data_IF_221910014136
#
_entry.id   IF_221910014136
#
_cell.length_a   1.000
_cell.length_b   1.000
_cell.length_c   1.000
_cell.angle_alpha   90.00
_cell.angle_beta   90.00
_cell.angle_gamma   90.00
#
_symmetry.space_group_name_H-M   'P 1'
#
loop_
_entity.id
_entity.type
_entity.pdbx_description
1 polymer ?
#
# COMPACT_ATOMS: atom_id res chain seq x y z
N UNK A 1 23.34 -7.24 -1.02
CA UNK A 1 21.67 -7.06 -1.09
C UNK A 1 22.09 -6.64 -2.98
N UNK A 2 21.50 -6.98 -3.60
CA UNK A 2 21.02 -6.19 -5.04
C UNK A 2 20.00 -5.19 -5.19
N UNK A 3 20.30 -4.69 -6.34
CA UNK A 3 19.37 -3.76 -7.05
C UNK A 3 19.22 -4.03 -8.76
N UNK A 4 17.70 -4.64 -8.71
CA UNK A 4 17.49 -5.01 -10.11
C UNK A 4 16.29 -3.72 -10.64
N UNK A 5 16.59 -3.67 -12.10
CA UNK A 5 15.68 -2.94 -12.36
C UNK A 5 14.39 -3.92 -12.45
N UNK A 6 12.87 -3.78 -12.48
CA UNK A 6 12.00 -4.35 -12.83
C UNK A 6 10.60 -3.39 -13.57
N UNK A 7 10.22 -3.79 -14.49
CA UNK A 7 9.00 -3.37 -14.79
C UNK A 7 7.94 -4.24 -14.28
N UNK A 8 6.92 -2.73 -13.44
CA UNK A 8 6.06 -3.45 -12.84
C UNK A 8 5.00 -3.91 -13.88
N UNK A 9 3.97 -4.50 -13.69
CA UNK A 9 2.49 -5.17 -14.83
C UNK A 9 1.45 -3.71 -13.75
N UNK A 10 0.59 -3.71 -14.70
CA UNK A 10 -0.83 -2.94 -13.70
C UNK A 10 -1.30 -3.89 -13.48
N UNK A 11 -1.74 -3.06 -12.51
CA UNK A 11 -2.66 -4.31 -11.45
C UNK A 11 -3.61 -3.53 -10.32
N UNK A 12 -4.94 -4.00 -10.52
CA UNK A 12 -6.05 -3.17 -9.37
C UNK A 12 -5.30 -3.46 -8.24
N UNK A 13 -5.80 -2.61 -7.38
CA UNK A 13 -5.45 -2.47 -6.01
C UNK A 13 -6.87 -1.53 -5.36
N UNK A 14 -6.78 -1.74 -4.25
CA UNK A 14 -7.34 -0.88 -2.89
C UNK A 14 -6.68 -0.03 -2.63
N UNK A 15 -6.88 1.17 -2.50
CA UNK A 15 -5.63 1.99 -2.20
C UNK A 15 -6.47 3.01 -0.85
N UNK A 16 -5.75 3.40 0.12
CA UNK A 16 -6.22 3.82 1.32
C UNK A 16 -4.60 4.94 1.46
N UNK A 17 -4.87 6.11 1.59
CA UNK A 17 -3.90 7.26 1.57
C UNK A 17 -4.48 7.58 3.15
N UNK A 18 -2.93 7.41 3.52
CA UNK A 18 -2.76 7.87 4.97
C UNK A 18 -1.77 9.37 5.15
N UNK A 19 -2.28 9.68 6.45
CA UNK A 19 -1.07 10.48 6.89
C UNK A 19 -0.80 9.79 8.39
N UNK A 20 0.45 9.53 8.71
CA UNK A 20 0.63 8.41 9.68
C UNK A 20 2.29 8.01 9.70
N UNK A 21 2.38 7.57 10.84
CA UNK A 21 3.91 6.81 11.04
C UNK A 21 3.39 5.42 10.16
N UNK A 22 5.03 4.48 10.25
CA UNK A 22 5.25 3.14 9.63
C UNK A 22 4.50 2.05 10.24
N UNK A 23 4.51 2.70 11.57
CA UNK A 23 3.92 1.39 12.92
C UNK A 23 2.85 1.32 13.13
N UNK A 24 1.85 2.47 12.44
CA UNK A 24 0.13 2.44 12.08
C UNK A 24 0.03 1.33 10.93
N UNK A 25 1.14 0.88 10.03
CA UNK A 25 0.50 0.55 8.67
C UNK A 25 0.11 -1.08 8.61
N UNK A 26 0.27 -1.75 10.02
CA UNK A 26 -0.28 -2.83 9.94
C UNK A 26 -1.55 -3.11 10.55
N UNK A 27 -2.46 -2.01 11.24
CA UNK A 27 -3.69 -1.84 11.44
C UNK A 27 -4.23 -1.41 10.75
N UNK A 28 -3.88 -0.63 9.36
CA UNK A 28 -4.05 -0.28 7.99
C UNK A 28 -4.30 -1.53 7.44
N UNK A 29 -3.65 -2.18 7.00
CA UNK A 29 -3.50 -3.44 6.22
C UNK A 29 -4.91 -4.29 6.85
N UNK A 30 -4.79 -4.20 8.03
CA UNK A 30 -6.11 -5.23 8.90
C UNK A 30 -7.28 -4.90 8.39
N UNK A 31 -7.84 -3.44 8.52
CA UNK A 31 -8.73 -3.13 8.00
C UNK A 31 -8.67 -3.18 6.70
N UNK A 32 -8.02 -3.21 5.57
CA UNK A 32 -8.13 -3.28 4.30
C UNK A 32 -8.33 -4.50 3.79
N UNK A 33 -7.41 -5.73 4.22
CA UNK A 33 -8.06 -7.26 3.92
C UNK A 33 -9.67 -7.35 4.66
N UNK A 34 -9.91 -6.60 5.35
CA UNK A 34 -11.40 -6.90 5.91
C UNK A 34 -12.30 -6.35 5.44
N UNK A 35 -12.04 -5.58 4.60
CA UNK A 35 -12.85 -5.08 3.05
C UNK A 35 -12.99 -5.90 2.39
N UNK A 36 -11.75 -5.59 1.60
CA UNK A 36 -11.12 -6.72 0.17
C UNK A 36 -11.59 -8.16 0.25
N UNK A 37 -11.84 -8.98 1.08
CA UNK A 37 -11.79 -10.03 1.64
C UNK A 37 -11.17 -10.86 0.90
N UNK A 38 -12.10 -11.93 0.16
CA UNK A 38 -11.08 -13.03 -0.33
C UNK A 38 -10.97 -12.26 -2.08
N UNK A 39 -11.18 -11.29 -2.13
CA UNK A 39 -10.94 -10.73 -3.50
C UNK A 39 -9.01 -10.04 -3.34
N UNK A 40 -8.61 -9.97 -1.85
CA UNK A 40 -7.26 -9.59 -1.51
C UNK A 40 -6.09 -10.48 -2.09
N UNK A 41 -5.03 -10.49 -3.64
CA UNK A 41 -4.31 -11.00 -3.63
C UNK A 41 -3.19 -10.88 -4.35
N UNK A 42 -2.19 -10.83 -3.43
CA UNK A 42 -0.75 -10.61 -3.88
C UNK A 42 -0.17 -9.68 -2.56
N UNK A 43 1.43 -9.46 -2.74
CA UNK A 43 1.87 -8.44 -2.09
C UNK A 43 1.35 -7.44 -1.64
N UNK A 44 1.25 -6.84 -0.33
CA UNK A 44 1.11 -5.12 -0.02
C UNK A 44 2.08 -4.38 -0.32
N UNK A 45 1.53 -2.98 -1.29
CA UNK A 45 2.64 -2.15 -1.14
C UNK A 45 2.37 -0.53 -0.61
N UNK A 46 3.48 -0.20 -0.47
CA UNK A 46 3.22 1.05 -0.03
C UNK A 46 3.76 2.72 -0.75
N UNK A 47 3.28 3.48 -1.61
CA UNK A 47 3.76 4.23 -1.79
C UNK A 47 3.68 6.15 -1.05
N UNK A 48 5.52 5.81 -0.74
CA UNK A 48 5.52 7.16 -0.11
C UNK A 48 5.72 8.47 -0.82
N UNK A 49 5.03 9.52 -0.49
CA UNK A 49 5.16 10.89 -1.38
C UNK A 49 6.10 12.14 -0.16
N UNK A 50 7.23 11.86 -1.19
CA UNK A 50 7.79 12.81 -0.11
C UNK A 50 7.56 14.49 -1.23
N UNK A 51 7.50 15.64 -0.57
CA UNK A 51 8.37 15.81 0.39
C UNK A 51 7.59 15.58 1.72
N UNK A 52 6.32 15.34 1.65
CA UNK A 52 4.62 15.06 2.55
C UNK A 52 5.47 14.38 3.94
N UNK A 53 5.97 14.92 4.78
CA UNK A 53 6.75 14.42 5.65
C UNK A 53 6.86 15.74 7.08
N UNK A 54 6.20 15.16 7.96
CA UNK A 54 6.30 16.38 9.39
C UNK A 54 6.20 15.29 10.84
N UNK A 55 6.11 16.33 11.68
CA UNK A 55 6.22 15.30 13.04
C UNK A 55 4.90 14.45 13.51
N UNK A 56 4.36 14.61 12.94
CA UNK A 56 2.70 13.67 13.28
C UNK A 56 2.95 12.54 11.80
N UNK A 57 3.41 12.49 10.98
CA UNK A 57 3.90 11.29 10.15
C UNK A 57 4.46 11.27 8.46
N UNK A 58 4.24 10.57 7.50
CA UNK A 58 4.10 11.24 6.53
C UNK A 58 2.70 10.16 5.74
N UNK A 59 2.68 11.48 4.66
CA UNK A 59 1.79 10.81 3.71
C UNK A 59 2.24 9.93 2.46
N UNK A 60 1.06 8.22 2.78
CA UNK A 60 1.44 7.30 2.07
C UNK A 60 0.15 6.69 1.24
N UNK A 61 0.42 6.29 0.46
CA UNK A 61 -0.68 5.49 -0.10
C UNK A 61 -0.64 3.73 0.17
N UNK A 62 -1.49 3.22 0.81
CA UNK A 62 -1.31 1.91 1.26
C UNK A 62 -2.19 1.22 0.16
N UNK A 63 -1.75 0.41 -0.53
CA UNK A 63 -2.17 -0.33 -1.60
C UNK A 63 -2.11 -1.97 -1.52
N UNK A 64 -3.27 -2.51 -1.36
CA UNK A 64 -3.36 -3.82 -1.37
C UNK A 64 -4.28 -4.33 -2.77
N UNK A 65 -3.27 -4.98 -3.37
CA UNK A 65 -3.86 -5.52 -4.74
C UNK A 65 -4.60 -6.93 -4.70
N UNK A 66 -6.07 -6.79 -5.83
CA UNK A 66 -7.07 -7.08 -5.75
C UNK A 66 -6.96 -8.55 -7.18
N UNK A 67 -8.07 -9.26 -7.07
CA UNK A 67 -7.39 -10.49 -7.81
C UNK A 67 -8.29 -10.26 -9.24
N UNK A 68 -8.95 -9.18 -9.06
CA UNK A 68 -9.44 -8.39 -10.54
C UNK A 68 -8.31 -7.93 -11.57
N UNK A 69 -8.43 -8.43 -12.68
CA UNK A 69 -7.78 -7.99 -14.08
C UNK A 69 -8.09 -6.75 -14.20
N UNK A 70 -7.01 -5.74 -14.40
CA UNK A 70 -6.97 -4.41 -15.67
C UNK A 70 -8.07 -4.91 -16.91
#
# INVERSE_FOLDING_TARGET
MGVAYKKLEDQIVLTHSIHGKIEDLPEVFAKMRSVAGNSANGVPMVVLHFPLTDKDGRTMDVCLPLSEKV
#
